data_IF_462227501886
#
_entry.id   IF_462227501886
#
_cell.length_a   1.000
_cell.length_b   1.000
_cell.length_c   1.000
_cell.angle_alpha   90.00
_cell.angle_beta   90.00
_cell.angle_gamma   90.00
#
_symmetry.space_group_name_H-M   'P 1'
#
loop_
_entity.id
_entity.type
_entity.pdbx_description
1 polymer ?
#
# COMPACT_ATOMS: atom_id res chain seq x y z
N UNK A 1 -7.73 12.76 27.10
CA UNK A 1 -8.49 11.48 26.88
C UNK A 1 -7.10 11.03 25.19
N UNK A 2 -6.65 10.48 24.89
CA UNK A 2 -6.48 9.79 23.70
C UNK A 2 -7.10 8.91 22.72
N UNK A 3 -7.87 9.22 21.89
CA UNK A 3 -8.77 8.53 21.43
C UNK A 3 -8.10 7.62 20.60
N UNK A 4 -8.03 6.26 21.20
CA UNK A 4 -7.86 5.41 20.07
C UNK A 4 -8.85 5.01 19.00
N UNK A 5 -8.40 5.45 18.13
CA UNK A 5 -9.18 5.65 16.35
C UNK A 5 -7.99 4.76 15.68
N UNK A 6 -7.82 3.42 15.38
CA UNK A 6 -8.01 3.00 14.04
C UNK A 6 -7.60 1.45 14.35
N UNK A 7 -7.45 1.03 15.57
CA UNK A 7 -7.33 -0.51 16.03
C UNK A 7 -8.77 -1.59 16.38
N UNK A 8 -9.65 -0.76 16.50
CA UNK A 8 -10.75 -1.24 16.91
C UNK A 8 -11.58 -2.24 15.81
N UNK A 9 -11.74 -1.50 14.67
CA UNK A 9 -12.81 -1.96 13.83
C UNK A 9 -12.37 -3.59 13.50
N UNK A 10 -11.48 -3.67 13.40
CA UNK A 10 -11.08 -5.16 12.75
C UNK A 10 -11.23 -6.41 14.31
N UNK A 11 -10.81 -5.33 15.62
CA UNK A 11 -11.04 -6.06 16.82
C UNK A 11 -12.20 -6.15 16.53
N UNK A 12 -13.38 -5.67 16.53
CA UNK A 12 -14.90 -5.90 16.82
C UNK A 12 -15.41 -6.35 15.49
N UNK A 13 -15.09 -6.72 14.65
CA UNK A 13 -15.73 -7.36 13.49
C UNK A 13 -14.84 -9.06 13.56
N UNK A 14 -13.71 -8.82 14.46
CA UNK A 14 -13.52 -10.30 14.31
C UNK A 14 -14.26 -11.11 16.11
N UNK A 15 -14.17 -10.00 17.05
CA UNK A 15 -14.96 -10.82 17.94
C UNK A 15 -16.10 -11.37 18.23
N UNK A 16 -17.11 -10.39 16.74
CA UNK A 16 -18.38 -10.60 16.58
C UNK A 16 -18.67 -11.55 15.28
N UNK A 17 -17.72 -12.36 14.53
CA UNK A 17 -17.70 -13.52 13.77
C UNK A 17 -17.19 -14.41 14.37
N UNK A 18 -16.40 -14.48 15.71
CA UNK A 18 -16.01 -15.36 16.85
C UNK A 18 -17.16 -15.88 17.35
N UNK A 19 -18.12 -15.13 18.02
CA UNK A 19 -19.40 -15.09 18.38
C UNK A 19 -20.33 -15.86 17.70
N UNK A 20 -20.63 -15.31 16.32
CA UNK A 20 -21.75 -15.49 15.97
C UNK A 20 -21.34 -16.90 15.08
N UNK A 21 -19.94 -17.12 14.67
CA UNK A 21 -19.65 -18.63 14.46
C UNK A 21 -19.65 -19.69 15.30
N UNK A 22 -19.79 -19.44 16.74
CA UNK A 22 -19.18 -20.38 17.87
C UNK A 22 -20.99 -20.62 18.10
N UNK A 23 -21.85 -19.52 17.94
CA UNK A 23 -23.13 -19.62 18.39
C UNK A 23 -23.66 -20.69 17.66
N UNK A 24 -23.73 -20.57 15.65
CA UNK A 24 -24.08 -21.21 15.17
C UNK A 24 -23.36 -22.66 14.65
N UNK A 25 -21.92 -22.95 15.36
CA UNK A 25 -21.83 -24.15 15.32
C UNK A 25 -22.28 -25.12 16.51
N UNK A 26 -22.57 -24.04 17.64
CA UNK A 26 -22.95 -25.02 18.76
C UNK A 26 -25.08 -25.21 18.96
N UNK A 27 -25.57 -24.90 18.14
CA UNK A 27 -26.70 -24.74 17.68
C UNK A 27 -27.46 -25.75 16.45
N UNK A 28 -26.07 -26.01 16.26
CA UNK A 28 -25.82 -27.73 15.04
C UNK A 28 -25.34 -28.34 15.38
N UNK A 29 -24.99 -28.41 16.66
CA UNK A 29 -24.15 -29.40 17.57
C UNK A 29 -22.66 -29.61 16.48
N UNK A 30 -21.84 -28.61 16.13
CA UNK A 30 -20.97 -28.79 15.65
C UNK A 30 -19.87 -28.52 16.68
N UNK A 31 -18.48 -28.74 16.36
CA UNK A 31 -17.25 -28.43 17.24
C UNK A 31 -17.19 -26.89 16.57
N UNK A 32 -16.81 -25.89 17.42
CA UNK A 32 -16.72 -24.78 17.10
C UNK A 32 -15.36 -24.30 16.71
N UNK A 33 -14.66 -24.74 17.37
CA UNK A 33 -12.84 -24.59 17.62
C UNK A 33 -12.66 -23.92 15.83
N UNK A 34 -12.87 -24.86 15.25
CA UNK A 34 -11.90 -24.56 13.56
C UNK A 34 -13.23 -23.79 12.85
N UNK A 35 -14.27 -23.97 13.26
CA UNK A 35 -15.29 -22.48 12.49
C UNK A 35 -14.39 -20.88 13.09
N UNK A 36 -14.36 -20.85 14.04
CA UNK A 36 -13.80 -20.30 14.95
C UNK A 36 -12.17 -19.51 14.69
N UNK A 37 -11.43 -20.35 14.40
CA UNK A 37 -10.28 -20.39 13.72
C UNK A 37 -10.36 -19.75 11.95
N UNK A 38 -11.03 -20.79 11.92
CA UNK A 38 -11.91 -20.02 10.00
C UNK A 38 -11.76 -18.65 10.32
N UNK A 39 -13.35 -18.32 10.87
CA UNK A 39 -13.79 -16.68 10.82
C UNK A 39 -12.37 -15.93 11.28
N UNK A 40 -11.47 -16.09 12.52
CA UNK A 40 -10.52 -15.29 12.82
C UNK A 40 -9.50 -14.68 11.74
N UNK A 41 -9.16 -16.05 10.99
CA UNK A 41 -7.97 -15.90 9.64
C UNK A 41 -8.50 -15.60 8.83
N UNK A 42 -10.07 -15.12 8.18
CA UNK A 42 -10.68 -14.83 7.09
C UNK A 42 -10.95 -13.41 7.45
N UNK A 43 -11.26 -12.64 8.89
CA UNK A 43 -11.27 -11.10 8.78
C UNK A 43 -10.18 -10.67 7.96
N UNK A 44 -10.35 -9.70 6.97
CA UNK A 44 -9.14 -9.15 6.52
C UNK A 44 -10.00 -7.81 6.20
N UNK A 45 -8.47 -6.86 5.64
CA UNK A 45 -9.10 -5.19 5.77
C UNK A 45 -9.75 -4.89 4.67
N UNK A 46 -10.24 -5.54 3.95
CA UNK A 46 -11.78 -5.48 2.62
C UNK A 46 -12.35 -6.85 3.10
N UNK A 47 -13.65 -6.58 2.20
CA UNK A 47 -14.30 -7.71 2.03
C UNK A 47 -13.74 -8.21 0.75
N UNK A 48 -13.77 -7.84 -0.16
CA UNK A 48 -12.72 -8.08 -1.54
C UNK A 48 -11.89 -9.45 -0.92
N UNK A 49 -10.83 -8.97 -0.21
CA UNK A 49 -9.90 -9.71 0.08
C UNK A 49 -10.19 -10.88 0.99
N UNK A 50 -11.27 -10.93 1.76
CA UNK A 50 -12.02 -11.89 2.41
C UNK A 50 -12.26 -13.01 2.19
N UNK A 51 -13.30 -12.51 0.96
CA UNK A 51 -13.94 -13.43 -0.03
C UNK A 51 -12.58 -14.36 -1.18
N UNK A 52 -11.73 -13.33 -1.56
CA UNK A 52 -10.68 -13.87 -2.29
C UNK A 52 -9.88 -15.16 -2.11
N UNK A 53 -9.46 -14.60 -0.31
CA UNK A 53 -9.12 -15.53 0.21
C UNK A 53 -9.70 -16.60 0.97
N UNK A 54 -10.55 -16.48 0.71
CA UNK A 54 -11.52 -17.44 1.62
C UNK A 54 -11.59 -18.47 0.24
N UNK A 55 -11.99 -18.04 -1.02
CA UNK A 55 -12.15 -19.18 -2.33
C UNK A 55 -11.00 -19.92 -2.14
N UNK A 56 -10.03 -19.12 -1.61
CA UNK A 56 -8.41 -20.09 -2.03
C UNK A 56 -8.39 -20.70 -0.62
N UNK A 57 -9.16 -20.55 0.60
CA UNK A 57 -8.80 -21.60 2.09
C UNK A 57 -9.55 -22.73 2.21
N UNK A 58 -11.02 -22.76 1.32
CA UNK A 58 -11.92 -23.69 1.10
C UNK A 58 -11.02 -24.52 0.65
N UNK A 59 -10.67 -25.10 -0.56
CA UNK A 59 -9.62 -26.43 -1.21
C UNK A 59 -8.56 -26.78 -0.19
N UNK A 60 -8.02 -25.52 0.44
CA UNK A 60 -7.01 -25.44 1.03
C UNK A 60 -6.85 -26.81 2.35
N UNK A 61 -8.07 -26.23 3.09
CA UNK A 61 -8.61 -26.56 4.11
C UNK A 61 -9.11 -28.67 3.77
N UNK A 62 -10.08 -28.39 2.71
CA UNK A 62 -10.61 -29.38 2.20
C UNK A 62 -9.02 -30.91 2.19
N UNK A 63 -8.55 -30.03 1.56
CA UNK A 63 -6.53 -31.07 1.02
C UNK A 63 -6.41 -31.50 2.71
N UNK A 64 -6.28 -30.39 3.02
CA UNK A 64 -5.83 -30.74 4.89
C UNK A 64 -6.69 -31.71 5.35
N UNK A 65 -8.27 -31.59 5.20
CA UNK A 65 -8.84 -32.69 6.22
C UNK A 65 -8.89 -33.78 5.23
N UNK A 66 -8.63 -34.11 4.18
CA UNK A 66 -8.30 -35.31 2.90
C UNK A 66 -6.99 -36.06 3.72
N UNK A 67 -5.96 -35.40 3.87
CA UNK A 67 -4.96 -36.18 4.35
C UNK A 67 -4.60 -36.67 5.75
N UNK A 68 -5.41 -35.77 6.26
CA UNK A 68 -5.48 -36.14 7.92
C UNK A 68 -6.34 -37.67 7.84
N UNK A 69 -7.45 -37.41 7.23
CA UNK A 69 -8.13 -38.77 6.93
C UNK A 69 -7.35 -39.89 6.32
N UNK A 70 -6.91 -39.51 5.08
CA UNK A 70 -6.00 -40.93 4.85
C UNK A 70 -5.06 -41.57 5.59
N UNK A 71 -4.18 -40.32 6.47
CA UNK A 71 -3.12 -41.05 6.96
C UNK A 71 -3.70 -41.33 8.08
N UNK A 72 -4.58 -40.73 9.44
CA UNK A 72 -5.14 -41.66 10.35
C UNK A 72 -5.53 -42.86 9.95
N UNK A 73 -6.25 -43.07 9.00
CA UNK A 73 -6.85 -44.90 8.40
C UNK A 73 -5.61 -45.43 8.16
N UNK A 74 -4.95 -45.13 7.32
CA UNK A 74 -3.61 -45.73 7.52
C UNK A 74 -2.88 -46.00 8.49
N UNK A 75 -2.28 -45.29 9.28
CA UNK A 75 -0.80 -45.51 10.35
C UNK A 75 -1.56 -45.56 11.90
N UNK A 76 -2.53 -44.68 12.11
CA UNK A 76 -3.17 -44.60 13.25
C UNK A 76 -2.77 -43.30 13.94
N UNK A 77 -2.81 -43.25 15.06
CA UNK A 77 -2.51 -41.61 15.66
C UNK A 77 -0.57 -41.56 15.99
N UNK A 78 0.54 -41.36 15.48
CA UNK A 78 1.45 -41.89 15.23
C UNK A 78 1.95 -39.92 14.86
N UNK A 79 3.61 -39.96 15.19
CA UNK A 79 4.68 -38.87 14.48
C UNK A 79 4.34 -39.14 13.04
N UNK A 80 4.29 -40.43 12.26
CA UNK A 80 4.28 -40.80 11.07
C UNK A 80 3.30 -39.93 10.34
N UNK A 81 1.77 -40.16 11.11
CA UNK A 81 0.79 -39.57 10.44
C UNK A 81 0.79 -37.90 10.62
N UNK A 82 1.13 -37.41 11.07
CA UNK A 82 1.23 -36.17 11.42
C UNK A 82 2.34 -35.58 10.56
N UNK A 83 3.17 -36.04 10.47
CA UNK A 83 4.52 -36.12 9.29
C UNK A 83 3.72 -35.71 8.12
N UNK A 84 3.92 -37.16 7.51
CA UNK A 84 2.96 -37.34 5.89
C UNK A 84 1.32 -36.30 5.70
N UNK A 85 0.63 -36.16 6.74
CA UNK A 85 -0.44 -35.30 6.54
C UNK A 85 0.19 -33.83 6.44
N UNK A 86 0.99 -32.92 7.13
CA UNK A 86 0.98 -31.60 7.17
C UNK A 86 2.18 -31.64 5.82
N UNK A 87 3.32 -32.25 5.43
CA UNK A 87 4.31 -32.22 4.50
C UNK A 87 3.41 -32.50 3.37
N UNK A 88 2.73 -33.62 2.79
CA UNK A 88 1.54 -33.49 1.48
C UNK A 88 0.49 -32.50 1.61
N UNK A 89 0.57 -32.09 2.74
CA UNK A 89 -1.00 -30.67 2.52
C UNK A 89 0.03 -29.46 2.19
N UNK A 90 1.26 -29.37 2.33
CA UNK A 90 2.00 -27.85 2.51
C UNK A 90 2.38 -28.43 0.65
N UNK A 91 2.64 -29.48 0.27
CA UNK A 91 3.48 -30.02 -0.77
C UNK A 91 2.27 -29.66 -2.18
N UNK A 92 0.99 -30.23 -1.93
CA UNK A 92 -0.29 -30.12 -2.59
C UNK A 92 -0.56 -28.60 -2.53
N UNK A 93 -1.09 -28.06 -1.31
CA UNK A 93 -1.40 -26.45 -1.57
C UNK A 93 -0.40 -25.71 -2.29
N UNK A 94 1.25 -25.81 -2.35
CA UNK A 94 2.15 -24.94 -2.94
C UNK A 94 1.68 -25.61 -4.39
N UNK A 95 1.79 -26.41 -4.79
CA UNK A 95 1.34 -27.26 -6.26
C UNK A 95 0.18 -26.22 -7.22
N UNK A 96 -0.85 -26.44 -5.96
CA UNK A 96 -2.00 -25.90 -6.43
C UNK A 96 -2.37 -24.23 -6.34
N UNK A 97 -1.18 -23.89 -5.93
CA UNK A 97 -1.25 -21.91 -5.79
C UNK A 97 -1.68 -21.59 -4.47
N UNK A 98 -2.38 -22.89 -3.66
CA UNK A 98 -3.31 -22.39 -2.52
C UNK A 98 -2.80 -21.60 -1.33
N UNK A 99 -1.87 -20.62 -1.56
CA UNK A 99 -0.63 -20.09 -0.64
C UNK A 99 -1.31 -19.31 1.03
N UNK A 100 -2.51 -18.56 0.19
CA UNK A 100 -3.23 -17.83 1.54
C UNK A 100 -4.06 -18.87 2.16
N UNK A 101 -4.05 -20.10 2.03
CA UNK A 101 -4.88 -21.43 2.98
C UNK A 101 -4.13 -22.23 3.74
N UNK A 102 -2.34 -22.02 3.12
CA UNK A 102 -1.36 -22.95 3.56
C UNK A 102 -1.18 -23.75 4.79
N UNK A 103 -1.23 -22.33 6.16
CA UNK A 103 -1.25 -22.19 7.28
C UNK A 103 -2.39 -23.18 7.99
N UNK A 104 -4.14 -22.49 6.89
CA UNK A 104 -5.15 -22.98 7.90
C UNK A 104 -5.41 -24.65 7.44
N UNK A 105 -4.62 -25.22 6.09
CA UNK A 105 -4.29 -26.36 5.61
C UNK A 105 -3.67 -27.48 6.56
N UNK A 106 -2.39 -26.99 7.04
CA UNK A 106 -1.59 -27.92 7.86
C UNK A 106 -2.28 -27.60 8.68
N UNK A 107 -2.56 -26.73 9.96
CA UNK A 107 -3.01 -26.26 10.69
C UNK A 107 -4.65 -27.76 10.95
N UNK A 108 -5.04 -27.72 10.13
CA UNK A 108 -6.63 -28.51 9.56
C UNK A 108 -5.79 -30.05 9.82
N UNK A 109 -4.78 -30.07 8.96
CA UNK A 109 -4.28 -31.58 8.65
C UNK A 109 -3.44 -32.35 9.83
N UNK A 110 -3.27 -31.94 10.79
CA UNK A 110 -2.45 -32.05 11.81
C UNK A 110 -3.87 -32.38 13.13
N UNK A 111 -4.13 -30.94 13.14
CA UNK A 111 -5.22 -30.66 14.36
C UNK A 111 -6.09 -32.29 14.46
N UNK A 112 -6.94 -32.77 12.97
CA UNK A 112 -7.84 -33.40 12.86
C UNK A 112 -7.67 -34.51 13.36
N UNK A 113 -6.48 -35.06 13.54
CA UNK A 113 -5.54 -36.69 13.75
C UNK A 113 -6.01 -36.60 15.08
N UNK A 114 -5.99 -35.61 15.98
CA UNK A 114 -6.17 -35.85 17.49
C UNK A 114 -7.90 -35.99 17.95
N UNK A 115 -8.84 -35.84 16.68
CA UNK A 115 -10.24 -35.38 16.80
C UNK A 115 -10.90 -36.38 16.27
N UNK A 116 -10.29 -37.51 15.20
CA UNK A 116 -11.07 -38.17 14.67
C UNK A 116 -11.12 -39.83 15.11
N UNK A 117 -12.17 -39.84 15.59
CA UNK A 117 -12.26 -41.12 16.71
C UNK A 117 -12.94 -42.34 16.01
N UNK A 118 -14.01 -42.26 14.68
CA UNK A 118 -14.65 -43.79 13.83
C UNK A 118 -15.12 -42.85 12.53
N UNK A 119 -16.27 -42.23 12.51
CA UNK A 119 -16.25 -42.21 11.18
C UNK A 119 -15.75 -40.78 10.39
N UNK A 120 -14.67 -41.25 9.88
CA UNK A 120 -13.92 -40.85 8.77
C UNK A 120 -14.62 -39.56 7.74
N UNK A 121 -15.53 -40.08 6.89
CA UNK A 121 -16.14 -39.14 6.08
C UNK A 121 -16.94 -38.24 6.49
N UNK A 122 -17.72 -38.46 7.65
CA UNK A 122 -18.48 -37.59 8.82
C UNK A 122 -17.47 -36.33 9.05
N UNK A 123 -16.69 -36.59 9.97
CA UNK A 123 -15.49 -36.16 10.16
C UNK A 123 -14.72 -34.86 9.15
N UNK A 124 -14.57 -35.33 8.09
CA UNK A 124 -14.27 -35.04 6.84
C UNK A 124 -15.71 -33.71 6.28
N UNK A 125 -16.65 -33.91 6.26
CA UNK A 125 -17.68 -33.53 5.82
C UNK A 125 -18.62 -32.14 6.77
N UNK A 126 -18.28 -32.84 7.90
CA UNK A 126 -18.46 -31.70 9.56
C UNK A 126 -17.20 -30.94 9.08
N UNK A 127 -16.11 -30.98 8.86
CA UNK A 127 -14.96 -30.13 9.02
C UNK A 127 -14.74 -29.14 7.49
N UNK A 128 -15.43 -29.78 6.31
CA UNK A 128 -16.19 -28.70 5.55
C UNK A 128 -17.06 -27.62 5.51
N UNK A 129 -18.19 -27.92 6.34
CA UNK A 129 -19.13 -27.31 6.54
C UNK A 129 -18.52 -26.64 7.97
N UNK A 130 -18.04 -26.84 9.08
CA UNK A 130 -17.26 -25.55 9.67
C UNK A 130 -16.60 -24.62 9.43
N UNK A 131 -15.66 -25.27 8.32
CA UNK A 131 -14.72 -24.23 7.51
C UNK A 131 -15.77 -23.35 6.51
N UNK A 132 -16.74 -23.90 6.03
CA UNK A 132 -17.55 -23.02 5.48
C UNK A 132 -18.45 -21.98 6.31
N UNK A 133 -19.17 -22.32 7.12
CA UNK A 133 -19.29 -21.32 8.51
C UNK A 133 -18.83 -20.43 8.54
N UNK A 134 -16.95 -20.57 9.39
CA UNK A 134 -16.50 -19.49 9.40
C UNK A 134 -16.17 -18.59 8.36
N UNK A 135 -15.87 -19.07 7.00
CA UNK A 135 -15.90 -18.35 5.68
C UNK A 135 -16.85 -17.59 5.55
N UNK A 136 -18.34 -18.13 5.77
CA UNK A 136 -19.51 -17.63 5.72
C UNK A 136 -19.78 -16.00 6.23
N UNK A 137 -19.45 -16.61 7.91
CA UNK A 137 -19.87 -15.55 8.80
C UNK A 137 -19.06 -14.12 8.72
N UNK A 138 -18.09 -14.49 8.70
CA UNK A 138 -16.40 -14.09 8.82
C UNK A 138 -16.85 -12.40 8.05
N UNK A 139 -17.04 -12.95 6.42
CA UNK A 139 -16.98 -12.33 5.04
C UNK A 139 -18.82 -11.46 5.50
N UNK A 140 -19.30 -11.96 5.96
CA UNK A 140 -21.01 -11.30 6.09
C UNK A 140 -20.59 -10.17 7.32
N UNK A 141 -19.94 -10.67 8.26
CA UNK A 141 -19.70 -9.69 9.40
C UNK A 141 -18.75 -8.63 8.93
N UNK A 142 -17.72 -9.06 8.14
CA UNK A 142 -16.88 -7.72 7.58
C UNK A 142 -17.42 -7.08 6.64
N UNK A 143 -18.37 -7.56 5.94
CA UNK A 143 -19.50 -6.18 5.02
C UNK A 143 -20.38 -5.53 5.95
N UNK A 144 -21.02 -5.98 6.43
CA UNK A 144 -22.33 -5.23 7.41
C UNK A 144 -21.70 -4.81 8.76
N UNK A 145 -20.92 -5.43 9.34
CA UNK A 145 -20.13 -4.53 10.99
C UNK A 145 -18.96 -3.80 10.32
N UNK A 146 -19.57 -2.38 10.74
CA UNK A 146 -18.43 -1.49 10.70
C UNK A 146 -17.95 -1.29 8.60
N UNK A 147 -18.34 -1.28 7.91
CA UNK A 147 -17.54 -1.22 6.55
C UNK A 147 -16.36 -0.46 6.48
N UNK A 148 -15.38 -1.35 6.16
CA UNK A 148 -14.14 -0.51 5.91
C UNK A 148 -14.44 0.87 4.93
N UNK A 149 -13.94 2.28 5.25
CA UNK A 149 -13.45 3.49 4.55
C UNK A 149 -12.36 3.75 5.22
N UNK A 150 -11.50 3.98 4.10
CA UNK A 150 -10.17 4.92 4.20
C UNK A 150 -9.96 6.06 3.57
N UNK A 151 -11.07 6.37 3.07
CA UNK A 151 -10.83 7.90 2.58
C UNK A 151 -10.36 9.05 2.65
N UNK A 152 -11.14 9.01 4.09
CA UNK A 152 -10.59 10.21 5.15
C UNK A 152 -9.16 10.08 5.35
N UNK A 153 -8.53 8.52 5.58
CA UNK A 153 -7.12 8.31 6.37
C UNK A 153 -6.08 8.95 4.57
N UNK A 154 -6.54 7.97 3.46
CA UNK A 154 -6.05 8.81 2.00
C UNK A 154 -5.68 10.27 2.41
N UNK A 155 -7.12 10.87 2.22
CA UNK A 155 -6.73 12.43 1.84
C UNK A 155 -5.53 13.42 3.02
N UNK A 156 -6.33 12.70 4.63
CA UNK A 156 -4.87 12.68 5.50
C UNK A 156 -3.47 13.03 5.01
N UNK A 157 -3.17 11.50 4.57
CA UNK A 157 -1.97 11.28 4.35
C UNK A 157 -1.46 11.79 3.27
N UNK A 158 -2.51 11.77 1.93
CA UNK A 158 -1.98 12.68 0.99
C UNK A 158 -1.33 14.34 1.32
N UNK A 159 -1.80 14.98 2.19
CA UNK A 159 -2.03 16.21 3.07
C UNK A 159 -0.70 16.04 3.45
N UNK A 160 -0.43 15.17 4.25
CA UNK A 160 0.52 15.05 5.03
C UNK A 160 2.10 14.76 4.27
N UNK A 161 1.81 14.26 3.68
CA UNK A 161 2.90 13.82 2.50
C UNK A 161 3.33 14.73 1.40
N UNK A 162 2.51 15.89 0.56
CA UNK A 162 2.75 17.23 0.70
C UNK A 162 3.16 17.78 1.39
N UNK A 163 3.09 18.37 2.40
CA UNK A 163 3.72 19.08 3.43
C UNK A 163 5.51 18.47 3.65
N UNK A 164 5.54 16.78 3.64
CA UNK A 164 6.86 16.17 3.99
C UNK A 164 7.35 16.53 2.78
N UNK A 165 7.24 16.71 1.21
CA UNK A 165 7.93 16.34 0.21
C UNK A 165 7.88 17.86 0.01
N UNK A 166 7.12 19.15 0.73
CA UNK A 166 8.50 20.14 0.66
C UNK A 166 8.73 20.51 1.69
N UNK A 167 9.01 20.43 2.74
CA UNK A 167 9.89 19.90 3.24
C UNK A 167 11.87 19.40 3.04
N UNK A 168 11.57 17.93 2.52
CA UNK A 168 12.55 17.22 1.92
C UNK A 168 12.77 18.32 1.03
N UNK A 169 12.02 18.93 -0.48
CA UNK A 169 12.39 19.92 -1.29
C UNK A 169 13.19 20.87 -1.16
N UNK A 170 13.35 21.17 -0.01
CA UNK A 170 13.82 22.97 0.69
C UNK A 170 15.24 22.03 0.99
N UNK A 171 15.56 21.25 1.65
CA UNK A 171 16.70 20.88 2.29
C UNK A 171 17.32 20.00 1.29
N UNK A 172 16.93 19.84 -0.02
CA UNK A 172 17.40 19.26 -0.79
C UNK A 172 18.39 20.18 -1.91
N UNK A 173 17.29 21.39 -2.25
CA UNK A 173 18.04 22.50 -3.16
C UNK A 173 18.95 23.42 -2.40
N UNK A 174 18.58 23.32 -1.01
CA UNK A 174 20.13 24.37 -0.06
C UNK A 174 21.23 23.69 -0.08
N UNK A 175 21.28 22.01 0.39
CA UNK A 175 21.96 21.40 0.69
C UNK A 175 23.04 21.52 -1.21
N UNK A 176 22.72 21.23 -2.06
CA UNK A 176 22.52 20.99 -3.35
C UNK A 176 23.76 22.14 -3.99
N UNK A 177 23.02 23.81 -3.46
CA UNK A 177 23.46 24.73 -3.48
C UNK A 177 24.40 25.12 -2.77
N UNK A 178 24.54 24.59 -1.25
CA UNK A 178 25.75 25.07 -0.26
C UNK A 178 26.87 23.97 -0.39
N UNK A 179 26.50 22.53 -1.32
CA UNK A 179 28.02 22.09 -1.88
C UNK A 179 28.08 21.05 -0.84
N UNK A 180 26.84 20.55 0.04
CA UNK A 180 26.55 19.39 1.39
C UNK A 180 26.15 18.07 1.02
N UNK A 181 26.71 17.52 1.33
CA UNK A 181 26.12 16.30 0.98
C UNK A 181 24.69 15.92 1.78
N UNK A 182 23.98 14.77 1.33
CA UNK A 182 22.46 14.79 1.76
C UNK A 182 22.91 14.03 3.48
N UNK A 183 22.71 14.64 4.28
CA UNK A 183 23.02 14.05 5.97
C UNK A 183 22.51 12.56 6.02
N UNK A 184 22.77 11.50 7.22
CA UNK A 184 22.04 10.76 7.41
C UNK A 184 20.59 10.88 7.79
N UNK A 185 20.68 11.96 8.47
CA UNK A 185 18.88 11.95 8.94
C UNK A 185 18.16 12.66 7.89
N UNK A 186 18.92 13.33 6.77
CA UNK A 186 17.68 14.01 5.52
C UNK A 186 17.57 12.56 4.89
N UNK A 187 18.57 11.41 4.70
CA UNK A 187 18.24 10.17 3.84
C UNK A 187 17.39 9.26 4.61
N UNK A 188 16.79 9.26 5.77
CA UNK A 188 15.96 8.69 6.85
C UNK A 188 15.04 9.28 6.37
N UNK A 189 14.48 10.40 6.05
CA UNK A 189 13.51 11.54 6.32
C UNK A 189 12.96 11.49 5.01
N UNK A 190 13.87 10.99 3.57
CA UNK A 190 13.44 10.76 2.35
C UNK A 190 12.65 9.44 2.38
N UNK A 191 13.55 8.68 2.95
CA UNK A 191 12.69 6.69 3.23
C UNK A 191 11.82 7.06 3.94
N UNK A 192 11.32 7.92 4.66
CA UNK A 192 9.67 8.06 5.51
C UNK A 192 8.92 8.27 4.62
N UNK A 193 9.14 9.10 3.93
CA UNK A 193 8.52 9.79 2.63
C UNK A 193 8.10 9.29 2.04
N UNK A 194 9.05 8.29 1.62
CA UNK A 194 8.62 6.52 -0.01
C UNK A 194 8.05 5.48 1.26
N UNK A 195 8.15 5.62 2.73
CA UNK A 195 7.58 4.21 3.21
C UNK A 195 5.95 5.12 3.95
N UNK A 196 5.63 6.34 3.18
CA UNK A 196 4.16 6.66 3.70
C UNK A 196 3.37 6.81 2.30
N UNK A 197 4.15 6.99 1.30
CA UNK A 197 3.51 7.21 0.44
C UNK A 197 3.11 5.82 -0.41
N UNK A 198 3.79 4.31 -0.20
CA UNK A 198 3.44 3.47 -0.52
C UNK A 198 2.07 2.66 0.30
N UNK A 199 2.55 3.13 1.74
CA UNK A 199 1.62 2.94 3.11
C UNK A 199 0.10 3.22 2.69
N UNK A 200 0.34 4.63 2.13
CA UNK A 200 -1.18 5.56 1.25
C UNK A 200 -1.43 4.91 0.05
N UNK A 201 -0.63 4.33 -1.06
CA UNK A 201 -1.27 3.34 -1.94
C UNK A 201 -1.66 1.88 -1.78
N UNK A 202 -1.34 1.43 -0.51
CA UNK A 202 -2.35 0.42 -0.18
C UNK A 202 -3.33 0.42 0.66
N UNK A 203 -3.60 1.42 1.60
CA UNK A 203 -5.08 2.10 1.39
C UNK A 203 -5.72 2.38 0.52
N UNK A 204 -5.23 2.97 -0.72
CA UNK A 204 -5.64 3.47 -1.80
C UNK A 204 -6.28 2.11 -2.90
N UNK A 205 -5.57 1.18 -2.60
CA UNK A 205 -5.81 0.00 -2.88
C UNK A 205 -7.13 -0.82 -2.62
N UNK A 206 -7.28 -0.96 -1.05
CA UNK A 206 -8.31 -1.41 -0.07
C UNK A 206 -9.31 -0.28 -0.42
N UNK A 207 -9.50 0.73 -0.57
CA UNK A 207 -10.56 1.73 -0.81
C UNK A 207 -11.08 0.98 -2.19
N UNK A 208 -10.40 1.11 -3.19
CA UNK A 208 -10.92 0.32 -4.54
C UNK A 208 -11.31 -0.68 -4.58
N UNK A 209 -10.75 -1.81 -4.02
CA UNK A 209 -11.56 -3.42 -3.70
C UNK A 209 -12.61 -3.43 -2.83
N UNK A 210 -12.90 -2.14 -2.16
CA UNK A 210 -14.13 -2.24 -0.75
C UNK A 210 -15.02 -1.88 -2.18
N UNK A 211 -14.73 -0.61 -3.03
CA UNK A 211 -16.31 0.03 -3.61
C UNK A 211 -16.54 -0.55 -4.71
N UNK A 212 -16.33 -2.44 -4.50
CA UNK A 212 -16.99 -3.29 -5.26
C UNK A 212 -18.44 -3.88 -4.91
N UNK A 213 -17.83 -3.69 -3.05
CA UNK A 213 -19.57 -4.05 -2.65
C UNK A 213 -19.73 -2.94 -1.51
N UNK A 214 -19.30 -1.97 -1.78
CA UNK A 214 -19.42 -0.56 -1.07
C UNK A 214 -19.63 0.61 -2.26
N UNK A 215 -20.70 0.45 -3.22
CA UNK A 215 -20.25 0.92 -4.27
C UNK A 215 -20.34 2.80 -3.67
N UNK A 216 -19.51 3.55 -4.57
CA UNK A 216 -19.39 4.48 -3.77
C UNK A 216 -19.97 5.85 -5.06
N UNK A 217 -20.99 6.89 -4.09
CA UNK A 217 -21.49 7.85 -5.06
C UNK A 217 -20.66 8.27 -6.02
N UNK A 218 -21.29 9.04 -6.97
CA UNK A 218 -20.57 9.32 -8.40
C UNK A 218 -19.75 10.66 -7.73
N UNK A 219 -20.29 11.98 -7.02
CA UNK A 219 -19.31 12.57 -6.24
C UNK A 219 -18.27 12.07 -5.76
N UNK A 220 -18.60 11.00 -4.60
CA UNK A 220 -17.49 10.57 -3.74
C UNK A 220 -16.63 9.65 -4.82
N UNK A 221 -16.59 8.94 -6.09
CA UNK A 221 -15.79 8.37 -6.73
C UNK A 221 -15.21 9.32 -7.28
N UNK A 222 -15.63 10.39 -7.63
CA UNK A 222 -14.74 11.40 -8.82
C UNK A 222 -13.79 12.23 -7.36
N UNK A 223 -13.99 12.16 -6.34
CA UNK A 223 -13.39 12.88 -5.40
C UNK A 223 -11.89 11.67 -4.91
N UNK A 224 -12.09 10.57 -5.13
CA UNK A 224 -11.79 9.46 -4.40
C UNK A 224 -10.40 9.21 -6.16
N UNK A 225 -10.94 9.52 -7.09
CA UNK A 225 -9.79 9.52 -8.16
C UNK A 225 -9.27 10.61 -8.06
N UNK A 226 -9.49 11.67 -7.71
CA UNK A 226 -8.54 13.09 -7.84
C UNK A 226 -7.40 12.84 -6.56
N UNK A 227 -7.84 12.18 -5.63
CA UNK A 227 -7.07 11.99 -4.61
C UNK A 227 -5.92 10.91 -5.08
N UNK A 228 -6.58 9.75 -6.16
CA UNK A 228 -5.13 9.06 -6.25
C UNK A 228 -4.34 9.57 -7.14
N UNK A 229 -5.23 10.42 -7.88
CA UNK A 229 -3.85 11.37 -9.00
C UNK A 229 -3.10 12.16 -8.32
N UNK A 230 -3.37 12.39 -7.12
CA UNK A 230 -2.32 13.27 -6.22
C UNK A 230 -1.77 12.56 -5.67
N UNK A 231 -1.53 11.57 -5.08
CA UNK A 231 -1.10 10.91 -4.82
C UNK A 231 -0.05 10.46 -5.08
N UNK A 232 -0.61 9.96 -6.83
CA UNK A 232 0.61 9.26 -8.02
C UNK A 232 1.58 10.99 -8.12
N UNK A 233 1.46 11.93 -8.27
CA UNK A 233 2.15 13.49 -8.32
C UNK A 233 2.99 13.29 -7.57
N UNK A 234 2.75 13.33 -6.04
CA UNK A 234 3.74 12.96 -5.34
C UNK A 234 5.03 12.16 -5.17
N UNK A 235 4.11 10.74 -5.64
CA UNK A 235 5.13 9.79 -5.62
C UNK A 235 6.30 9.77 -6.82
N UNK A 236 5.66 10.66 -8.02
CA UNK A 236 6.85 10.82 -9.42
C UNK A 236 7.25 11.68 -8.91
N UNK A 237 6.74 13.17 -7.82
CA UNK A 237 8.04 14.15 -7.22
C UNK A 237 9.05 13.15 -6.32
N UNK A 238 8.67 12.26 -5.13
CA UNK A 238 9.72 11.71 -4.68
C UNK A 238 10.58 10.24 -5.36
N UNK A 239 10.08 10.49 -6.33
CA UNK A 239 11.07 9.83 -7.59
C UNK A 239 12.24 10.40 -7.93
N UNK A 240 11.88 12.08 -8.44
CA UNK A 240 12.62 12.95 -9.24
C UNK A 240 13.85 13.33 -8.10
N UNK A 241 12.98 13.47 -6.39
CA UNK A 241 14.03 13.95 -5.53
C UNK A 241 14.97 12.83 -5.19
N UNK A 242 14.71 11.81 -5.52
CA UNK A 242 15.57 10.64 -5.12
C UNK A 242 16.71 10.46 -6.37
N UNK A 243 16.31 10.53 -7.49
CA UNK A 243 17.46 10.92 -8.58
C UNK A 243 18.21 12.25 -8.00
N UNK A 244 17.49 13.45 -7.47
CA UNK A 244 18.59 14.11 -7.41
C UNK A 244 19.95 14.24 -6.05
N UNK A 245 19.33 13.07 -5.16
CA UNK A 245 20.14 12.67 -4.01
C UNK A 245 21.07 11.65 -4.27
N UNK A 246 20.51 11.44 -5.57
CA UNK A 246 21.82 10.03 -5.93
C UNK A 246 22.64 10.41 -7.14
N UNK A 247 22.21 11.52 -7.55
CA UNK A 247 23.01 12.13 -8.99
C UNK A 247 24.23 12.61 -8.12
N UNK A 248 25.80 12.49 -8.83
CA UNK A 248 26.80 13.12 -8.69
C UNK A 248 27.03 14.61 -9.13
N UNK A 249 26.64 15.70 -8.48
CA UNK A 249 26.69 16.93 -8.76
C UNK A 249 27.47 17.68 -8.65
N UNK A 250 28.71 17.07 -9.41
CA UNK A 250 29.94 17.73 -8.84
C UNK A 250 30.10 19.15 -9.79
N UNK A 251 30.79 20.13 -9.18
CA UNK A 251 31.02 21.68 -9.58
C UNK A 251 29.59 22.24 -10.40
N UNK A 252 28.67 22.89 -9.87
CA UNK A 252 27.75 23.34 -10.31
C UNK A 252 28.52 24.98 -10.90
N UNK A 253 27.98 25.35 -12.02
CA UNK A 253 28.92 26.75 -12.35
C UNK A 253 27.63 27.96 -12.74
N UNK A 254 26.73 27.78 -11.78
CA UNK A 254 25.53 28.20 -11.46
C UNK A 254 26.06 30.03 -11.20
N UNK A 255 25.66 31.31 -11.87
CA UNK A 255 26.01 32.57 -11.42
C UNK A 255 25.51 32.69 -9.87
N UNK A 256 25.29 34.12 -9.16
CA UNK A 256 24.59 34.22 -8.09
C UNK A 256 23.26 34.48 -8.28
N UNK A 257 22.94 35.22 -9.77
CA UNK A 257 21.41 35.13 -10.15
C UNK A 257 20.61 33.72 -10.40
N UNK A 258 21.11 33.33 -11.27
CA UNK A 258 20.62 31.96 -11.55
C UNK A 258 20.45 31.06 -10.19
N UNK A 259 21.49 31.03 -9.42
CA UNK A 259 21.19 30.59 -7.70
C UNK A 259 20.16 31.06 -7.17
N UNK A 260 20.09 32.38 -7.51
CA UNK A 260 18.69 32.94 -6.26
C UNK A 260 17.06 32.73 -7.45
N UNK A 261 17.51 32.69 -8.78
CA UNK A 261 16.01 32.23 -9.36
C UNK A 261 15.86 31.19 -8.51
N UNK A 262 16.86 30.09 -8.63
CA UNK A 262 16.27 28.44 -8.29
C UNK A 262 15.91 28.92 -7.13
N UNK A 263 16.48 29.07 -6.09
CA UNK A 263 16.14 29.61 -4.95
C UNK A 263 14.32 29.60 -4.31
N UNK A 264 14.43 30.94 -5.22
CA UNK A 264 13.07 31.45 -5.25
C UNK A 264 12.26 30.68 -5.09
N UNK A 265 12.17 29.78 -6.61
CA UNK A 265 11.36 29.10 -7.71
C UNK A 265 10.74 28.08 -6.38
N UNK A 266 12.28 27.51 -5.81
CA UNK A 266 11.67 25.91 -4.46
C UNK A 266 11.22 26.76 -3.89
N UNK A 267 11.62 27.06 -2.98
CA UNK A 267 10.40 28.01 -2.25
C UNK A 267 9.15 28.58 -2.38
N UNK A 268 9.03 29.18 -3.62
CA UNK A 268 7.18 28.72 -3.83
C UNK A 268 6.60 27.58 -3.79
N UNK A 269 7.26 26.68 -4.78
CA UNK A 269 6.82 25.48 -4.37
C UNK A 269 6.88 24.52 -3.51
N UNK A 270 7.56 25.04 -2.14
CA UNK A 270 7.69 24.48 -0.95
C UNK A 270 6.01 24.91 -0.55
N UNK A 271 5.78 26.49 -0.33
CA UNK A 271 4.82 27.25 -0.01
C UNK A 271 3.92 26.61 -0.06
N UNK A 272 3.23 26.33 -1.64
CA UNK A 272 2.81 25.85 -2.50
C UNK A 272 1.96 24.55 -1.75
N UNK A 273 2.84 23.83 -1.76
CA UNK A 273 2.69 22.41 -1.05
C UNK A 273 2.13 21.96 0.31
N UNK A 274 2.65 23.45 0.97
CA UNK A 274 2.71 23.52 2.56
C UNK A 274 1.08 23.87 2.43
N UNK A 275 0.86 24.88 1.15
CA UNK A 275 -0.48 25.74 1.67
C UNK A 275 -1.62 25.86 0.68
N UNK A 276 -2.55 24.71 -0.14
CA UNK A 276 -2.90 24.63 -0.94
C UNK A 276 -3.71 26.22 -1.30
N UNK A 277 -3.52 27.11 -0.51
CA UNK A 277 -4.31 28.43 -0.89
C UNK A 277 -3.74 29.75 -1.79
N UNK A 278 -1.99 29.09 -1.54
CA UNK A 278 -1.42 30.04 -2.09
C UNK A 278 -1.19 29.15 -3.30
N UNK A 279 -1.56 28.94 -3.91
CA UNK A 279 -1.45 28.39 -5.41
C UNK A 279 -2.20 29.52 -6.38
N UNK A 280 -1.56 30.10 -7.41
CA UNK A 280 -1.65 30.65 -8.23
C UNK A 280 -1.34 29.85 -9.87
N UNK A 281 -2.02 29.60 -11.11
CA UNK A 281 -1.51 29.17 -11.84
C UNK A 281 -0.41 30.13 -12.79
N UNK A 282 -0.87 31.53 -13.06
CA UNK A 282 0.03 32.58 -13.59
C UNK A 282 1.52 32.08 -13.04
N UNK A 283 1.57 32.22 -11.51
CA UNK A 283 2.61 32.95 -10.76
C UNK A 283 4.10 31.60 -11.05
N UNK A 284 2.61 30.19 -11.10
CA UNK A 284 3.52 29.22 -11.35
C UNK A 284 4.09 29.05 -12.72
N UNK A 285 3.72 29.24 -13.93
CA UNK A 285 3.75 29.18 -14.88
C UNK A 285 4.89 30.17 -15.40
N UNK A 286 5.05 31.32 -14.36
CA UNK A 286 6.22 32.72 -14.38
C UNK A 286 7.18 32.02 -14.19
N UNK A 287 7.03 30.91 -13.22
CA UNK A 287 8.61 31.06 -12.45
C UNK A 287 9.23 29.58 -13.16
N UNK A 288 8.28 28.38 -13.57
CA UNK A 288 8.69 27.44 -14.47
C UNK A 288 8.98 28.33 -15.68
N UNK A 289 8.92 29.21 -16.00
CA UNK A 289 9.56 29.71 -17.68
C UNK A 289 10.35 30.41 -16.90
N UNK A 290 10.67 31.49 -16.16
CA UNK A 290 12.24 31.17 -15.61
C UNK A 290 13.27 30.29 -15.82
N UNK A 291 13.05 29.07 -15.20
CA UNK A 291 13.79 28.06 -15.22
C UNK A 291 14.22 27.45 -16.55
N UNK A 292 13.17 27.39 -17.48
CA UNK A 292 13.13 27.00 -18.66
C UNK A 292 14.33 27.97 -19.25
N UNK A 293 14.30 29.31 -19.44
CA UNK A 293 15.20 30.36 -19.76
C UNK A 293 16.33 29.41 -19.56
N UNK A 294 16.73 29.56 -18.45
CA UNK A 294 18.09 28.95 -17.64
C UNK A 294 18.45 27.79 -19.11
N UNK A 295 17.40 26.77 -18.28
CA UNK A 295 17.52 25.45 -19.13
C UNK A 295 18.08 25.88 -20.71
N UNK A 296 17.49 26.42 -21.23
CA UNK A 296 17.99 26.40 -22.89
C UNK A 296 18.79 27.76 -23.08
N UNK A 297 19.32 28.70 -22.10
CA UNK A 297 20.66 29.17 -22.12
C UNK A 297 22.04 28.38 -22.23
N UNK A 298 21.50 27.53 -21.20
CA UNK A 298 22.99 26.85 -20.16
C UNK A 298 23.04 25.62 -21.58
N UNK A 299 22.29 25.07 -22.14
CA UNK A 299 21.87 24.16 -23.10
C UNK A 299 22.47 25.00 -24.63
N UNK A 300 22.23 25.78 -25.00
CA UNK A 300 23.05 26.66 -25.86
C UNK A 300 24.47 27.04 -25.98
N UNK A 301 24.93 27.54 -24.62
CA UNK A 301 26.19 27.47 -24.58
C UNK A 301 26.62 26.38 -24.97
N UNK A 302 26.63 25.17 -23.93
CA UNK A 302 27.19 23.73 -24.24
C UNK A 302 27.42 24.16 -25.82
N UNK A 303 26.21 23.67 -26.42
CA UNK A 303 26.41 23.28 -27.50
C UNK A 303 27.03 24.21 -28.69
N UNK A 304 27.47 25.65 -28.36
CA UNK A 304 28.25 26.62 -28.85
C UNK A 304 29.62 26.36 -28.33
N UNK A 305 29.63 25.98 -27.26
CA UNK A 305 31.01 26.05 -26.81
C UNK A 305 32.37 24.30 -27.36
N UNK A 306 31.51 23.40 -27.69
CA UNK A 306 32.15 22.34 -27.78
C UNK A 306 32.45 21.77 -28.83
N UNK A 307 33.25 21.36 -29.50
CA UNK A 307 33.49 20.74 -30.93
C UNK A 307 33.45 19.05 -31.08
N UNK A 308 33.02 18.78 -30.06
CA UNK A 308 32.55 17.31 -29.74
C UNK A 308 31.69 17.07 -28.25
N UNK A 309 30.40 16.69 -28.72
CA UNK A 309 29.39 16.37 -28.08
C UNK A 309 29.74 15.72 -26.66
N UNK A 310 29.95 15.88 -25.51
CA UNK A 310 30.28 15.30 -23.99
C UNK A 310 29.28 14.28 -24.30
N UNK A 311 29.92 13.26 -23.53
CA UNK A 311 28.83 12.00 -23.21
C UNK A 311 27.68 11.92 -22.11
N UNK A 312 28.18 12.66 -21.23
CA UNK A 312 27.40 12.72 -19.92
C UNK A 312 27.05 14.46 -20.14
N UNK A 313 25.58 14.22 -19.26
CA UNK A 313 24.95 15.65 -19.27
C UNK A 313 25.31 16.14 -18.32
N UNK A 314 25.43 17.80 -17.86
CA UNK A 314 26.02 18.48 -17.34
C UNK A 314 25.29 18.38 -15.97
N UNK A 315 25.41 18.58 -14.54
CA UNK A 315 25.08 18.59 -13.86
C UNK A 315 23.52 19.31 -13.33
N UNK A 316 23.96 20.75 -13.98
CA UNK A 316 22.74 21.77 -14.44
C UNK A 316 21.95 21.67 -14.81
N UNK A 317 21.79 20.60 -16.22
CA UNK A 317 20.56 20.50 -17.34
C UNK A 317 19.73 19.50 -16.54
N UNK A 318 20.89 18.92 -15.74
CA UNK A 318 19.65 17.54 -15.24
C UNK A 318 19.06 17.90 -14.24
N UNK A 319 19.89 18.91 -13.24
CA UNK A 319 18.70 19.50 -12.18
C UNK A 319 17.73 20.24 -12.56
N UNK A 320 18.19 21.35 -13.34
CA UNK A 320 16.94 21.95 -14.27
C UNK A 320 15.94 21.09 -14.54
N UNK A 321 16.10 20.46 -15.36
CA UNK A 321 15.42 19.13 -15.74
C UNK A 321 13.84 18.60 -15.00
N UNK A 322 14.84 17.89 -13.35
CA UNK A 322 14.01 17.45 -12.58
C UNK A 322 13.25 18.34 -12.09
N UNK A 323 13.70 19.48 -12.11
CA UNK A 323 13.10 20.68 -11.38
C UNK A 323 11.70 21.15 -12.06
N UNK A 324 11.97 21.29 -13.25
CA UNK A 324 10.91 21.86 -14.39
C UNK A 324 9.68 19.97 -14.43
N UNK A 325 10.67 19.51 -13.92
CA UNK A 325 9.68 17.58 -13.97
C UNK A 325 8.90 17.88 -12.92
N UNK A 326 9.14 18.28 -11.45
CA UNK A 326 8.61 18.59 -10.49
C UNK A 326 7.70 19.77 -10.81
N UNK A 327 7.71 21.00 -10.93
CA UNK A 327 6.69 22.40 -11.18
C UNK A 327 5.85 21.85 -12.08
N UNK A 328 5.79 20.87 -12.93
CA UNK A 328 4.64 20.27 -13.47
C UNK A 328 3.94 19.51 -12.90
N UNK A 329 4.42 18.44 -12.00
CA UNK A 329 3.14 17.89 -11.42
C UNK A 329 3.03 18.30 -10.38
N UNK A 330 3.37 19.65 -9.77
CA UNK A 330 3.09 20.14 -8.71
C UNK A 330 1.86 21.39 -8.88
N UNK A 331 2.29 21.85 -10.30
CA UNK A 331 1.07 22.04 -11.67
C UNK A 331 0.03 21.12 -11.49
N UNK A 332 -0.19 20.12 -12.16
CA UNK A 332 -1.18 19.21 -12.01
C UNK A 332 -1.60 18.33 -10.77
N UNK A 333 -0.62 18.54 -9.34
CA UNK A 333 -1.49 18.93 -8.47
C UNK A 333 -2.60 19.21 -7.88
N UNK A 334 -2.17 20.77 -8.35
CA UNK A 334 -3.32 21.86 -7.58
C UNK A 334 -4.06 21.68 -8.27
N UNK A 335 -4.27 22.09 -9.83
CA UNK A 335 -5.06 21.60 -11.15
C UNK A 335 -6.52 20.23 -10.51
N UNK A 336 -5.84 19.10 -10.21
CA UNK A 336 -6.39 18.07 -9.73
C UNK A 336 -7.31 18.53 -8.52
N UNK A 337 -7.00 19.59 -7.49
CA UNK A 337 -6.91 19.54 -6.01
C UNK A 337 -8.62 20.84 -6.40
N UNK A 338 -8.47 21.52 -7.50
CA UNK A 338 -9.46 22.71 -7.90
C UNK A 338 -10.76 22.06 -8.49
N UNK A 339 -10.45 21.36 -9.15
CA UNK A 339 -11.64 20.31 -9.92
C UNK A 339 -12.28 19.47 -8.61
N UNK A 340 -11.68 19.86 -7.19
CA UNK A 340 -13.47 19.49 -6.07
C UNK A 340 -13.50 20.01 -5.42
N UNK A 341 -13.47 21.68 -5.42
CA UNK A 341 -13.89 22.28 -5.41
C UNK A 341 -15.53 22.87 -5.98
#
# INVERSE_FOLDING_TARGET
MKRFRFIGSRIVKTGVSVFFTALICNLIGWPPVFAVITAIVTVEPTVSDSIKKGIIRFPASAIGSAYAVLFISLFGNSAITYTLAAVLTITTCYKLNLHAGLLVATLTAVAMIEVIHSNFLVSFFIRLGTTTIGLGVSTIVNMFILPPDYRKDIRKHVQHIANQTSTVLEILFRNILEKQEFAAGEKEMLRNLKNEILKTETLSRFQRDEAKYHPLAKSEKTKFLHIQEQLNCLRLIHDHIDNLVYTPLEKLAWTKEERNIIITAVKELAIILQNPLSYDEERQHKQQHEIMEIFWEDNKEITKSTKAHPTKFPPELILLYELISIYELVDQYFKIQEMQK
#
